data_IF_392169025106
#
_entry.id   IF_392169025106
#
_cell.length_a   1.000
_cell.length_b   1.000
_cell.length_c   1.000
_cell.angle_alpha   90.00
_cell.angle_beta   90.00
_cell.angle_gamma   90.00
#
_symmetry.space_group_name_H-M   'P 1'
#
loop_
_entity.id
_entity.type
_entity.pdbx_description
1 polymer ?
#
# COMPACT_ATOMS: atom_id res chain seq x y z
N UNK A 1 14.78 13.19 5.16
CA UNK A 1 15.24 12.07 4.37
C UNK A 1 15.16 12.03 3.14
N UNK A 2 16.21 11.90 2.05
CA UNK A 2 16.61 12.13 1.15
C UNK A 2 15.59 11.60 0.32
N UNK A 3 14.57 11.78 -0.61
CA UNK A 3 13.94 10.89 -1.47
C UNK A 3 14.68 10.14 -2.49
N UNK A 4 15.61 10.75 -2.83
CA UNK A 4 16.96 10.65 -4.19
C UNK A 4 16.82 8.98 -4.35
N UNK A 5 16.64 8.23 -3.31
CA UNK A 5 16.79 6.88 -4.07
C UNK A 5 15.77 5.74 -3.79
N UNK A 6 14.67 6.06 -4.35
CA UNK A 6 13.90 5.12 -3.99
C UNK A 6 13.45 4.49 -5.65
N UNK A 7 13.38 3.13 -5.50
CA UNK A 7 13.90 2.00 -6.73
C UNK A 7 12.54 1.77 -7.17
N UNK A 8 11.31 2.00 -6.45
CA UNK A 8 10.13 1.14 -6.69
C UNK A 8 9.17 2.10 -5.36
N UNK A 9 7.73 2.40 -6.32
CA UNK A 9 6.57 2.64 -5.79
C UNK A 9 5.78 2.01 -5.63
N UNK A 10 4.38 1.29 -4.67
CA UNK A 10 3.63 0.84 -4.61
C UNK A 10 2.21 1.67 -4.17
N UNK A 11 1.15 1.72 -4.20
CA UNK A 11 -0.34 1.99 -4.19
C UNK A 11 -0.76 1.26 -3.90
N UNK A 12 -0.87 0.83 -2.34
CA UNK A 12 -1.80 0.13 -1.85
C UNK A 12 -3.31 0.45 -1.11
N UNK A 13 -4.09 -0.44 -1.14
CA UNK A 13 -5.15 0.05 -0.94
C UNK A 13 -5.63 -0.59 0.58
N UNK A 14 -4.71 -2.01 0.78
CA UNK A 14 -5.28 -2.81 1.95
C UNK A 14 -4.12 -2.16 3.19
N UNK A 15 -4.04 -1.97 4.69
CA UNK A 15 -3.56 -1.74 5.22
C UNK A 15 -2.66 -2.62 6.08
N UNK A 16 -2.92 -3.85 6.24
CA UNK A 16 -1.83 -5.23 6.11
C UNK A 16 -0.87 -5.59 5.68
N UNK A 17 -1.05 -5.58 4.42
CA UNK A 17 0.44 -4.90 3.10
C UNK A 17 0.95 -3.90 3.13
N UNK A 18 0.49 -2.67 3.21
CA UNK A 18 1.57 -1.49 4.01
C UNK A 18 2.25 -1.69 5.08
N UNK A 19 1.77 -2.32 6.00
CA UNK A 19 2.38 -2.89 7.36
C UNK A 19 3.17 -3.33 6.70
N UNK A 20 3.31 -4.97 6.35
CA UNK A 20 4.24 -5.73 5.47
C UNK A 20 5.79 -4.87 5.02
N UNK A 21 5.11 -4.26 3.81
CA UNK A 21 6.04 -3.09 3.37
C UNK A 21 7.21 -2.21 4.12
N UNK A 22 6.45 -1.51 5.12
CA UNK A 22 6.97 -1.15 6.13
C UNK A 22 8.16 -1.75 7.15
N UNK A 23 7.58 -2.87 7.26
CA UNK A 23 8.43 -3.96 8.31
C UNK A 23 9.80 -4.49 7.70
N UNK A 24 9.44 -4.21 5.91
CA UNK A 24 10.64 -4.40 5.14
C UNK A 24 11.43 -3.48 5.13
N UNK A 25 11.29 -2.28 5.82
CA UNK A 25 12.23 -1.17 4.82
C UNK A 25 11.87 -0.22 4.46
N UNK A 26 10.50 -0.65 3.65
CA UNK A 26 9.82 0.37 2.90
C UNK A 26 9.31 1.72 3.44
N UNK A 27 9.58 3.17 2.73
CA UNK A 27 9.66 4.21 3.52
C UNK A 27 7.52 4.56 2.78
N UNK A 28 6.95 4.97 3.88
CA UNK A 28 5.74 5.82 3.44
C UNK A 28 6.30 7.13 2.84
N UNK A 29 5.27 7.06 1.66
CA UNK A 29 5.83 8.57 1.07
C UNK A 29 4.62 9.45 0.80
N UNK A 30 3.10 8.75 0.54
CA UNK A 30 1.77 10.07 1.25
C UNK A 30 0.53 9.11 1.13
N UNK A 31 -0.51 9.23 1.50
CA UNK A 31 -1.39 8.89 1.69
C UNK A 31 -2.80 9.86 0.53
N UNK A 32 -4.18 9.53 -0.04
CA UNK A 32 -4.83 9.41 -0.40
C UNK A 32 -5.80 9.08 -0.39
N UNK A 33 -7.21 9.61 -0.62
CA UNK A 33 -8.48 9.16 -1.19
C UNK A 33 -9.07 9.27 -2.52
N UNK A 34 -8.95 7.70 -3.09
CA UNK A 34 -9.74 8.01 -4.76
C UNK A 34 -10.89 7.08 -4.71
N UNK A 35 -11.22 7.10 -5.71
CA UNK A 35 -12.57 5.72 -6.34
C UNK A 35 -11.73 5.03 -6.94
N UNK A 36 -11.42 3.67 -6.72
CA UNK A 36 -10.91 2.59 -7.58
C UNK A 36 -11.36 2.20 -8.83
N UNK A 37 -12.74 2.35 -9.12
CA UNK A 37 -13.97 2.14 -9.77
C UNK A 37 -15.06 2.91 -9.73
N UNK A 38 -14.91 4.26 -10.38
CA UNK A 38 -16.44 5.04 -10.33
C UNK A 38 -17.51 4.85 -11.31
N UNK A 39 -16.97 2.77 -12.02
CA UNK A 39 -18.18 2.14 -13.05
C UNK A 39 -18.96 1.25 -11.81
N UNK A 40 -18.23 0.67 -11.00
CA UNK A 40 -18.38 -0.64 -10.18
C UNK A 40 -19.37 0.22 -8.98
N UNK A 41 -18.16 0.87 -8.19
CA UNK A 41 -18.61 1.41 -6.93
C UNK A 41 -18.63 3.00 -6.86
N UNK A 42 -19.65 3.51 -7.79
CA UNK A 42 -19.52 5.26 -7.90
C UNK A 42 -20.30 5.90 -6.75
N UNK A 43 -18.93 6.67 -6.17
CA UNK A 43 -18.78 7.33 -4.84
C UNK A 43 -18.21 6.74 -3.54
N UNK A 44 -17.89 5.60 -3.61
CA UNK A 44 -17.50 4.82 -2.75
C UNK A 44 -16.06 5.75 -2.57
N UNK A 45 -15.06 5.44 -1.54
CA UNK A 45 -13.90 5.92 -1.37
C UNK A 45 -13.43 5.26 -0.62
N UNK A 46 -12.01 4.98 -1.17
CA UNK A 46 -11.19 3.83 -0.62
C UNK A 46 -9.64 4.73 -0.47
N UNK A 47 -9.24 4.42 0.62
CA UNK A 47 -7.68 5.14 1.21
C UNK A 47 -6.58 3.96 0.95
N UNK A 48 -5.81 5.16 0.13
CA UNK A 48 -4.27 4.46 -0.87
C UNK A 48 -3.01 5.42 0.30
N UNK A 49 -2.45 4.08 0.23
CA UNK A 49 -1.00 3.99 0.84
C UNK A 49 0.12 4.31 -0.36
N UNK A 50 0.76 5.01 -0.38
CA UNK A 50 2.07 5.13 -1.06
C UNK A 50 3.17 5.09 -0.79
N UNK A 51 3.57 3.82 -1.28
CA UNK A 51 4.83 3.43 -0.34
C UNK A 51 6.14 3.37 -1.24
N UNK A 52 7.43 3.55 -0.99
CA UNK A 52 8.44 3.37 -2.01
C UNK A 52 9.81 2.44 -1.38
N UNK A 53 9.86 1.51 -2.31
CA UNK A 53 11.45 1.19 -1.55
C UNK A 53 12.64 1.99 -1.92
N UNK A 54 13.56 2.14 -1.26
CA UNK A 54 15.15 2.42 -0.93
C UNK A 54 15.98 2.03 -1.87
N UNK A 55 16.95 2.36 -2.76
CA UNK A 55 18.10 1.47 -2.73
C UNK A 55 18.77 1.14 -1.96
N UNK A 56 19.20 -0.03 -2.15
CA UNK A 56 19.86 -1.02 -1.15
C UNK A 56 18.61 -1.95 -0.52
N UNK A 57 17.54 -1.70 -0.23
CA UNK A 57 17.00 -2.42 0.69
C UNK A 57 16.36 -3.91 -0.50
N UNK A 58 16.38 -5.02 -0.36
CA UNK A 58 15.92 -6.12 -0.45
C UNK A 58 14.58 -6.00 -0.94
N UNK A 59 14.34 -6.29 -2.39
CA UNK A 59 12.93 -6.31 -2.76
C UNK A 59 12.63 -7.90 -2.53
N UNK A 60 11.66 -8.29 -1.40
CA UNK A 60 10.59 -9.14 -1.71
C UNK A 60 9.40 -9.29 -2.27
N UNK A 61 9.52 -9.93 -3.72
CA UNK A 61 8.49 -10.01 -3.85
C UNK A 61 6.76 -10.55 -3.38
N UNK A 62 6.65 -9.80 -3.08
CA UNK A 62 4.76 -10.03 -2.33
C UNK A 62 4.14 -9.73 -3.10
N UNK A 63 3.07 -10.32 -3.72
CA UNK A 63 1.95 -10.08 -4.25
C UNK A 63 1.02 -9.51 -2.99
N UNK A 64 -0.12 -8.35 -3.56
CA UNK A 64 -0.63 -7.90 -3.06
C UNK A 64 -1.98 -8.70 -2.58
N UNK A 65 -2.35 -8.49 -1.97
CA UNK A 65 -3.37 -9.65 -1.84
C UNK A 65 -5.08 -8.52 -2.24
N UNK A 66 -5.56 -9.34 -3.12
CA UNK A 66 -6.46 -8.48 -4.01
C UNK A 66 -7.74 -8.51 -3.41
N UNK A 67 -7.78 -9.43 -2.18
CA UNK A 67 -8.91 -9.89 -1.48
C UNK A 67 -9.79 -9.15 -0.31
N UNK A 68 -10.57 -8.03 -0.97
CA UNK A 68 -11.08 -7.07 0.02
C UNK A 68 -11.89 -7.48 0.78
N UNK A 69 -12.22 -9.33 0.80
CA UNK A 69 -13.29 -9.62 1.54
C UNK A 69 -13.32 -9.80 2.79
N UNK A 70 -11.80 -9.77 3.19
CA UNK A 70 -11.66 -10.48 4.53
C UNK A 70 -10.65 -8.90 5.68
N UNK A 71 -11.81 -8.44 6.50
CA UNK A 71 -11.20 -7.74 7.18
C UNK A 71 -10.62 -8.73 8.14
N UNK A 72 -9.11 -8.44 8.09
CA UNK A 72 -8.37 -9.23 9.24
C UNK A 72 -8.17 -8.72 10.40
N UNK A 73 -9.36 -7.38 10.63
CA UNK A 73 -10.11 -6.72 11.64
C UNK A 73 -11.05 -7.76 12.46
N UNK A 74 -10.81 -8.94 12.88
CA UNK A 74 -11.28 -9.96 14.06
C UNK A 74 -10.51 -9.42 14.88
N UNK A 75 -11.21 -8.08 16.06
CA UNK A 75 -10.12 -7.93 17.27
C UNK A 75 -10.67 -8.68 17.80
N UNK A 76 -9.98 -9.56 18.54
CA UNK A 76 -10.27 -9.97 20.15
C UNK A 76 -11.24 -11.30 20.40
#
# INVERSE_FOLDING_TARGET
MDLKTIKKVEDLTIMSDTNKRLTQGWVLIGTYTSNYDQRTYPGETTFHYVVGLPEGTEYIDILQDTNYDYPEYVER
#
